data_IF_681590292189
#
_entry.id   IF_681590292189
#
_cell.length_a   1.000
_cell.length_b   1.000
_cell.length_c   1.000
_cell.angle_alpha   90.00
_cell.angle_beta   90.00
_cell.angle_gamma   90.00
#
_symmetry.space_group_name_H-M   'P 1'
#
loop_
_entity.id
_entity.type
_entity.pdbx_description
1 polymer ?
#
# COMPACT_ATOMS: atom_id res chain seq x y z
N UNK A 1 -9.15 18.18 -11.12
CA UNK A 1 -8.01 16.76 -10.31
C UNK A 1 -9.26 16.15 -9.99
N UNK A 2 -9.72 14.55 -9.97
CA UNK A 2 -10.37 14.15 -9.61
C UNK A 2 -10.79 13.97 -7.89
N UNK A 3 -11.65 13.88 -7.55
CA UNK A 3 -11.78 14.01 -5.75
C UNK A 3 -11.31 12.30 -5.34
N UNK A 4 -11.46 11.33 -6.42
CA UNK A 4 -10.85 10.35 -5.63
C UNK A 4 -9.57 9.98 -6.24
N UNK A 5 -8.63 10.77 -6.64
CA UNK A 5 -6.86 11.11 -6.92
C UNK A 5 -6.77 11.54 -5.07
N UNK A 6 -7.48 12.78 -4.99
CA UNK A 6 -7.66 13.56 -3.63
C UNK A 6 -7.73 12.14 -2.25
N UNK A 7 -8.38 11.95 -2.53
CA UNK A 7 -9.11 11.18 -1.33
C UNK A 7 -7.91 10.04 -1.24
N UNK A 8 -7.26 9.37 -2.55
CA UNK A 8 -6.12 8.35 -2.43
C UNK A 8 -4.97 8.72 -1.87
N UNK A 9 -4.82 10.09 -1.79
CA UNK A 9 -3.54 10.60 -1.23
C UNK A 9 -3.53 10.72 0.18
N UNK A 10 -4.68 10.50 0.92
CA UNK A 10 -4.93 10.80 2.16
C UNK A 10 -4.32 9.23 3.08
N UNK A 11 -4.76 8.44 2.72
CA UNK A 11 -3.93 7.01 3.26
C UNK A 11 -2.02 7.31 2.79
N UNK A 12 -1.52 7.82 1.89
CA UNK A 12 -0.04 7.78 1.90
C UNK A 12 0.24 8.87 2.98
N UNK A 13 -0.52 10.11 3.13
CA UNK A 13 0.51 11.10 4.01
C UNK A 13 -0.17 10.20 5.31
N UNK A 14 -0.70 9.65 5.90
CA UNK A 14 -0.92 8.49 6.90
C UNK A 14 0.07 7.82 7.42
N UNK A 15 0.27 6.96 6.25
CA UNK A 15 1.44 6.11 6.32
C UNK A 15 3.20 6.69 6.70
N UNK A 16 2.98 7.97 5.60
CA UNK A 16 4.58 8.84 5.79
C UNK A 16 4.50 9.27 7.52
N UNK A 17 3.67 10.01 7.56
CA UNK A 17 3.44 10.30 9.22
C UNK A 17 4.21 9.00 10.18
N UNK A 18 2.82 7.62 9.94
CA UNK A 18 3.77 6.59 10.53
C UNK A 18 5.06 6.38 10.48
N UNK A 19 5.62 6.18 9.55
CA UNK A 19 7.51 5.76 9.18
C UNK A 19 7.65 7.00 10.11
N UNK A 20 7.96 8.27 9.92
CA UNK A 20 8.24 9.19 10.21
C UNK A 20 8.24 9.29 11.52
N UNK A 21 7.39 9.05 12.05
CA UNK A 21 6.66 9.13 13.88
C UNK A 21 7.41 7.61 14.16
N UNK A 22 7.66 6.76 13.32
CA UNK A 22 8.27 5.52 13.98
C UNK A 22 6.97 4.62 14.48
N UNK A 23 5.73 5.16 14.33
CA UNK A 23 4.41 5.11 15.04
C UNK A 23 3.90 3.98 14.14
N UNK A 24 3.96 2.76 14.16
CA UNK A 24 3.42 1.15 13.59
C UNK A 24 1.80 1.38 12.97
N UNK A 25 1.08 1.58 13.92
CA UNK A 25 -0.49 1.92 13.98
C UNK A 25 -0.60 2.56 12.43
N UNK A 26 0.01 4.11 12.51
CA UNK A 26 -0.33 4.91 11.20
C UNK A 26 0.27 5.15 10.20
N UNK A 27 1.31 4.10 10.35
CA UNK A 27 2.19 3.07 9.44
C UNK A 27 1.14 2.40 8.52
N UNK A 28 0.71 1.18 9.35
CA UNK A 28 -0.29 0.47 8.88
C UNK A 28 -1.34 0.77 8.76
N UNK A 29 -2.03 1.67 9.26
CA UNK A 29 -3.42 2.47 8.80
C UNK A 29 -3.18 3.09 7.20
N UNK A 30 -2.10 3.65 7.12
CA UNK A 30 -2.44 4.18 5.86
C UNK A 30 -2.32 2.98 4.78
N UNK A 31 -1.86 1.95 4.58
CA UNK A 31 -2.07 0.85 3.49
C UNK A 31 -3.43 0.39 3.76
N UNK A 32 -3.73 0.23 5.07
CA UNK A 32 -4.99 -0.56 5.22
C UNK A 32 -6.06 0.03 4.62
N UNK A 33 -6.25 1.61 5.01
CA UNK A 33 -6.76 2.29 4.65
C UNK A 33 -7.12 2.21 2.55
N UNK A 34 -5.68 2.59 2.29
CA UNK A 34 -5.56 2.19 0.41
C UNK A 34 -6.09 1.26 -0.12
N UNK A 35 -5.77 -0.14 0.60
CA UNK A 35 -6.59 -0.97 0.56
C UNK A 35 -7.97 -1.09 0.31
N UNK A 36 -8.84 -0.59 1.29
CA UNK A 36 -10.01 -0.45 1.79
C UNK A 36 -10.43 0.36 0.16
N UNK A 37 -10.11 1.04 -0.46
CA UNK A 37 -10.59 1.66 -1.49
C UNK A 37 -10.53 0.95 -2.86
N UNK A 38 -9.23 0.43 -2.88
CA UNK A 38 -9.12 -0.19 -3.73
C UNK A 38 -9.67 -1.40 -4.15
N UNK A 39 -10.02 -2.06 -3.18
CA UNK A 39 -10.89 -3.87 -3.14
C UNK A 39 -11.96 -3.15 -3.87
N UNK A 40 -13.05 -2.35 -3.04
CA UNK A 40 -14.71 -2.51 -4.04
C UNK A 40 -14.25 -1.64 -5.43
N UNK A 41 -13.40 -1.23 -5.64
CA UNK A 41 -13.10 -0.31 -7.03
C UNK A 41 -12.77 -1.53 -7.89
N UNK A 42 -12.05 -2.39 -7.96
CA UNK A 42 -11.89 -3.10 -8.29
C UNK A 42 -12.63 -4.11 -8.52
N UNK A 43 -13.51 -4.47 -7.69
CA UNK A 43 -14.35 -5.82 -7.35
C UNK A 43 -15.79 -5.55 -8.49
N UNK A 44 -15.95 -3.46 -8.87
CA UNK A 44 -16.92 -3.16 -8.89
C UNK A 44 -16.44 -3.00 -10.76
N UNK A 45 -15.57 -2.33 -10.86
CA UNK A 45 -14.87 -2.68 -12.49
C UNK A 45 -15.32 -3.90 -13.01
N UNK A 46 -15.00 -5.16 -12.23
CA UNK A 46 -14.55 -6.45 -12.38
C UNK A 46 -16.33 -7.04 -13.19
N UNK A 47 -17.47 -6.59 -11.97
CA UNK A 47 -18.85 -6.64 -12.08
C UNK A 47 -19.31 -6.19 -13.84
N UNK A 48 -18.69 -4.89 -13.51
CA UNK A 48 -18.72 -4.34 -15.26
C UNK A 48 -18.40 -4.70 -16.25
N UNK A 49 -17.08 -4.84 -16.46
CA UNK A 49 -16.51 -5.27 -17.60
C UNK A 49 -15.50 -6.72 -16.78
N UNK A 50 -15.90 -8.01 -17.29
CA UNK A 50 -14.93 -8.73 -16.31
C UNK A 50 -13.92 -9.28 -17.26
N UNK A 51 -12.95 -9.00 -16.44
CA UNK A 51 -11.68 -9.12 -16.76
C UNK A 51 -10.84 -9.44 -15.69
N UNK A 52 -10.28 -10.63 -15.67
CA UNK A 52 -9.12 -11.27 -14.76
C UNK A 52 -8.13 -9.96 -14.15
N UNK A 53 -7.53 -9.16 -14.73
CA UNK A 53 -6.62 -8.21 -14.04
C UNK A 53 -7.28 -7.63 -12.82
N UNK A 54 -8.30 -6.99 -12.74
CA UNK A 54 -9.40 -6.45 -11.99
C UNK A 54 -9.32 -7.59 -10.45
N UNK A 55 -9.65 -8.67 -10.77
CA UNK A 55 -9.46 -9.57 -10.02
C UNK A 55 -7.95 -10.30 -9.28
N UNK A 56 -7.04 -10.25 -10.21
CA UNK A 56 -5.30 -9.71 -9.32
C UNK A 56 -5.31 -8.79 -8.83
N UNK A 57 -5.74 -7.26 -8.98
CA UNK A 57 -5.71 -6.71 -8.49
C UNK A 57 -5.88 -5.97 -7.09
N UNK A 58 -7.53 -6.46 -7.13
CA UNK A 58 -8.17 -6.44 -5.72
C UNK A 58 -7.88 -7.66 -4.91
N UNK A 59 -7.00 -9.06 -5.20
CA UNK A 59 -6.38 -10.07 -4.69
C UNK A 59 -4.79 -9.20 -3.93
N UNK A 60 -4.37 -8.54 -4.47
CA UNK A 60 -3.12 -8.00 -3.90
C UNK A 60 -3.41 -7.29 -2.89
N UNK A 61 -4.44 -6.45 -3.25
CA UNK A 61 -4.72 -5.44 -2.02
C UNK A 61 -5.54 -5.78 -0.96
N UNK A 62 -6.17 -7.47 -1.21
CA UNK A 62 -6.87 -7.94 -0.27
C UNK A 62 -5.13 -8.61 1.02
N UNK A 63 -4.45 -9.09 0.33
CA UNK A 63 -3.32 -9.53 0.77
C UNK A 63 -2.45 -8.36 1.53
N UNK A 64 -2.72 -7.01 1.12
CA UNK A 64 -1.95 -6.32 1.81
C UNK A 64 -3.02 -5.43 2.91
N UNK A 65 -4.42 -5.41 2.97
CA UNK A 65 -5.66 -5.11 3.94
C UNK A 65 -5.20 -5.99 4.98
N UNK A 66 -5.03 -7.43 4.79
CA UNK A 66 -4.62 -8.82 5.58
C UNK A 66 -3.65 -8.14 6.65
N UNK A 67 -2.29 -7.83 5.72
CA UNK A 67 -1.25 -7.50 6.49
C UNK A 67 -0.98 -6.41 7.26
N UNK A 68 -1.83 -5.62 7.21
CA UNK A 68 -1.52 -4.39 7.43
C UNK A 68 -3.22 -3.76 8.07
N UNK A 69 -4.03 -4.77 8.43
CA UNK A 69 -5.22 -4.74 9.49
C UNK A 69 -4.87 -4.19 10.68
N UNK A 70 -5.13 -2.53 11.23
CA UNK A 70 -4.59 -2.06 12.75
C UNK A 70 -4.37 -2.47 13.71
N UNK A 71 -3.33 -2.67 14.58
CA UNK A 71 -3.06 -3.05 15.67
C UNK A 71 -2.39 -1.96 16.39
N UNK A 72 -2.63 -1.92 17.84
CA UNK A 72 -2.02 -0.84 18.74
C UNK A 72 -0.39 -1.76 19.33
N UNK A 73 -0.34 -2.79 18.56
CA UNK A 73 1.19 -3.42 19.34
C UNK A 73 2.48 -2.48 19.07
N UNK A 74 3.28 -2.55 19.78
CA UNK A 74 4.14 -1.45 19.73
C UNK A 74 5.53 -2.38 19.15
N UNK A 75 6.44 -1.88 19.45
CA UNK A 75 8.10 -2.14 18.40
C UNK A 75 8.56 -2.84 20.23
N UNK A 76 8.17 -4.21 20.35
CA UNK A 76 9.05 -4.92 21.83
C UNK A 76 10.01 -5.31 21.74
N UNK A 77 10.94 -5.18 20.41
CA UNK A 77 12.13 -5.62 20.68
C UNK A 77 12.95 -6.67 20.53
N UNK A 78 11.76 -7.89 20.55
CA UNK A 78 12.57 -8.99 19.80
C UNK A 78 12.41 -9.47 18.56
N UNK A 79 13.12 -10.35 18.72
CA UNK A 79 13.64 -11.23 17.61
C UNK A 79 12.45 -11.65 16.68
N UNK A 80 11.37 -11.88 17.04
CA UNK A 80 10.17 -12.27 16.66
C UNK A 80 9.65 -11.21 15.67
N UNK A 81 9.65 -10.13 16.71
CA UNK A 81 8.36 -8.76 16.04
C UNK A 81 9.81 -8.42 15.14
N UNK A 82 10.58 -8.55 15.59
CA UNK A 82 11.54 -7.74 14.09
C UNK A 82 11.64 -8.43 13.00
N UNK A 83 11.73 -9.68 12.85
CA UNK A 83 11.35 -10.90 11.96
C UNK A 83 9.97 -10.25 11.50
N UNK A 84 8.92 -10.37 11.84
CA UNK A 84 7.69 -9.98 11.33
C UNK A 84 8.09 -8.74 10.91
N UNK A 85 7.76 -8.04 11.22
CA UNK A 85 7.90 -5.91 10.96
C UNK A 85 8.79 -6.10 9.60
N UNK A 86 9.69 -6.72 9.75
CA UNK A 86 11.02 -7.11 7.95
C UNK A 86 9.97 -7.60 6.80
N UNK A 87 9.31 -8.74 7.18
CA UNK A 87 8.25 -9.67 6.58
C UNK A 87 7.65 -8.65 6.07
N UNK A 88 6.84 -7.94 7.24
CA UNK A 88 5.58 -7.28 6.39
C UNK A 88 5.97 -6.29 5.31
N UNK A 89 6.90 -5.28 5.89
CA UNK A 89 7.64 -4.38 5.14
C UNK A 89 7.90 -4.43 3.76
N UNK A 90 8.61 -6.03 3.89
CA UNK A 90 9.29 -6.47 2.20
C UNK A 90 7.74 -6.96 1.43
N UNK A 91 7.02 -7.38 2.23
CA UNK A 91 5.39 -8.09 1.47
C UNK A 91 4.97 -6.60 1.28
N UNK A 92 4.64 -5.46 1.47
CA UNK A 92 4.32 -4.38 1.19
C UNK A 92 5.01 -3.49 -0.27
N UNK A 93 6.22 -3.65 0.12
CA UNK A 93 7.44 -3.35 -1.00
C UNK A 93 6.94 -4.36 -2.45
N UNK A 94 6.82 -5.37 -2.18
CA UNK A 94 6.66 -6.46 -3.09
C UNK A 94 5.05 -6.25 -3.58
N UNK A 95 4.01 -6.07 -2.90
CA UNK A 95 2.60 -5.63 -3.00
C UNK A 95 2.73 -4.57 -4.60
N UNK A 96 3.17 -3.34 -3.88
CA UNK A 96 3.42 -2.64 -4.09
C UNK A 96 4.14 -2.20 -5.38
N UNK A 97 4.95 -2.86 -5.57
CA UNK A 97 6.01 -3.07 -6.98
C UNK A 97 5.15 -3.79 -8.38
N UNK A 98 4.46 -4.88 -7.67
CA UNK A 98 3.62 -6.10 -8.32
C UNK A 98 2.22 -4.76 -8.72
N UNK A 99 1.41 -4.19 -7.94
CA UNK A 99 0.80 -3.32 -8.38
C UNK A 99 1.13 -2.33 -9.58
N UNK A 100 2.52 -1.54 -9.35
CA UNK A 100 2.73 -0.74 -10.14
C UNK A 100 3.15 -1.98 -11.86
N UNK A 101 3.66 -2.83 -11.87
CA UNK A 101 3.88 -3.84 -12.73
C UNK A 101 2.21 -4.26 -13.80
N UNK A 102 1.86 -4.78 -12.89
CA UNK A 102 0.05 -4.52 -13.40
C UNK A 102 -0.46 -3.69 -14.27
N UNK A 103 0.15 -2.29 -13.55
CA UNK A 103 -0.56 -1.25 -14.20
C UNK A 103 0.32 -1.03 -15.24
N UNK A 104 0.79 -1.41 -15.89
CA UNK A 104 2.09 -1.21 -16.93
C UNK A 104 1.76 -1.94 -18.08
N UNK A 105 1.15 -3.37 -17.75
CA UNK A 105 0.92 -4.22 -18.40
C UNK A 105 -0.40 -4.58 -18.78
N UNK A 106 -1.30 -3.99 -17.97
CA UNK A 106 -2.46 -3.90 -18.37
C UNK A 106 -3.65 -2.72 -17.73
N UNK A 107 -2.52 -1.21 -18.69
CA UNK A 107 -3.00 -0.35 -18.30
C UNK A 107 -4.74 -0.04 -18.67
N UNK A 108 -5.28 -0.45 -19.92
CA UNK A 108 -6.39 -0.20 -20.49
C UNK A 108 -7.45 -0.97 -19.68
N UNK A 109 -7.27 -1.90 -19.12
CA UNK A 109 -8.20 -2.51 -18.02
C UNK A 109 -7.99 -1.70 -16.58
N UNK A 110 -6.92 -1.39 -16.24
CA UNK A 110 -7.05 -1.11 -14.95
C UNK A 110 -6.95 0.52 -14.51
N UNK A 111 -7.03 1.09 -15.52
CA UNK A 111 -7.44 3.11 -15.62
C UNK A 111 -8.08 3.40 -16.77
N UNK A 112 -8.98 4.07 -16.42
CA UNK A 112 -10.05 4.36 -17.39
C UNK A 112 -9.62 5.99 -18.04
N UNK A 113 -8.25 6.27 -18.17
CA UNK A 113 -8.02 7.65 -18.92
C UNK A 113 -6.92 7.65 -19.81
N UNK A 114 -6.48 5.94 -20.17
CA UNK A 114 -5.29 6.04 -20.52
C UNK A 114 -5.35 6.57 -21.90
N UNK A 115 -6.45 6.77 -22.51
CA UNK A 115 -6.18 7.28 -23.82
C UNK A 115 -7.23 8.41 -23.84
N UNK A 116 -6.92 9.17 -23.10
CA UNK A 116 -7.28 10.64 -23.15
C UNK A 116 -6.39 11.96 -22.97
N UNK A 117 -5.83 11.19 -21.52
CA UNK A 117 -4.30 12.28 -21.36
C UNK A 117 -3.59 11.47 -20.70
N UNK A 118 -3.88 10.23 -20.04
CA UNK A 118 -2.49 9.57 -19.28
C UNK A 118 -2.27 10.04 -17.51
N UNK A 119 -2.88 10.93 -17.38
CA UNK A 119 -2.23 11.43 -16.15
C UNK A 119 -2.98 10.56 -15.01
N UNK A 120 -3.73 9.96 -14.95
CA UNK A 120 -4.49 8.88 -14.11
C UNK A 120 -3.48 7.94 -13.78
N UNK A 121 -2.85 7.34 -14.89
CA UNK A 121 -2.11 6.47 -14.77
C UNK A 121 -0.82 6.82 -14.34
N UNK A 122 -0.16 7.92 -14.79
CA UNK A 122 0.99 8.28 -14.49
C UNK A 122 0.58 8.39 -12.53
N UNK A 123 -0.68 9.54 -11.93
CA UNK A 123 -0.72 9.26 -10.99
C UNK A 123 -1.06 7.95 -10.20
N UNK A 124 -1.45 6.98 -10.58
CA UNK A 124 -1.50 5.83 -10.17
C UNK A 124 -0.28 4.75 -9.90
N UNK A 125 0.53 5.09 -10.94
CA UNK A 125 1.86 4.77 -10.71
C UNK A 125 2.70 5.40 -9.56
N UNK A 126 2.60 6.79 -9.59
CA UNK A 126 3.36 7.26 -8.68
C UNK A 126 2.90 7.01 -7.14
N UNK A 127 1.36 6.90 -6.64
CA UNK A 127 0.91 6.93 -5.44
C UNK A 127 1.55 4.69 -4.87
N UNK A 128 1.54 4.07 -6.10
CA UNK A 128 2.01 2.67 -5.58
C UNK A 128 3.74 3.07 -5.81
N UNK A 129 4.33 3.66 -6.57
CA UNK A 129 5.57 3.97 -6.38
C UNK A 129 6.27 4.40 -4.75
N UNK A 130 5.71 5.16 -4.61
CA UNK A 130 5.36 5.61 -2.86
C UNK A 130 5.53 4.76 -1.97
N UNK A 131 4.02 4.06 -2.34
CA UNK A 131 3.98 3.07 -0.77
C UNK A 131 5.00 1.92 -1.05
N UNK A 132 5.39 1.28 -2.88
CA UNK A 132 6.45 0.91 -2.53
C UNK A 132 7.81 1.35 -1.50
N UNK A 133 8.09 2.39 -1.46
CA UNK A 133 9.48 2.76 -1.25
C UNK A 133 9.35 3.40 0.30
N UNK A 134 8.05 3.53 0.79
CA UNK A 134 7.97 3.62 2.33
C UNK A 134 8.32 2.80 3.30
N UNK A 135 8.43 1.39 2.90
CA UNK A 135 8.52 0.14 3.57
C UNK A 135 10.04 -0.19 3.88
N UNK A 136 10.69 -0.16 2.97
CA UNK A 136 12.04 0.24 2.67
C UNK A 136 12.68 1.29 3.76
N UNK A 137 12.11 1.94 3.92
CA UNK A 137 12.46 3.00 5.44
C UNK A 137 12.46 2.27 6.21
N UNK A 138 11.06 1.75 6.50
CA UNK A 138 10.69 0.75 7.67
C UNK A 138 11.78 -0.11 8.10
N UNK A 139 12.28 -1.01 6.97
CA UNK A 139 13.09 -2.03 6.86
C UNK A 139 14.70 -1.71 7.54
N UNK A 140 14.84 -0.16 7.11
CA UNK A 140 16.33 0.60 7.39
C UNK A 140 15.95 0.66 8.50
N UNK A 141 15.44 1.52 9.53
CA UNK A 141 14.78 1.54 10.33
C UNK A 141 14.77 0.57 11.74
N UNK A 142 14.37 -0.53 11.38
CA UNK A 142 14.04 -1.55 11.91
C UNK A 142 15.49 -2.52 12.24
N UNK A 143 16.32 -2.60 10.69
CA UNK A 143 17.76 -3.26 10.64
C UNK A 143 18.43 -2.76 11.38
N UNK A 144 18.49 -0.94 11.49
CA UNK A 144 19.31 -0.38 12.21
C UNK A 144 19.28 0.27 13.64
N UNK A 145 18.29 -0.70 14.61
CA UNK A 145 18.15 -0.42 15.35
C UNK A 145 17.24 0.99 16.01
N UNK A 146 16.83 2.17 14.69
CA UNK A 146 16.88 3.28 15.19
C UNK A 146 15.22 3.19 15.64
N UNK A 147 14.15 2.12 15.97
CA UNK A 147 13.17 2.54 16.73
C UNK A 147 12.90 2.21 18.08
N UNK A 148 12.47 2.55 18.52
CA UNK A 148 11.99 3.05 20.27
C UNK A 148 11.54 1.53 20.40
N UNK A 149 12.11 0.80 21.38
CA UNK A 149 11.30 -0.16 22.36
C UNK A 149 10.10 0.04 23.35
N UNK A 150 8.87 -0.46 22.96
CA UNK A 150 8.30 0.27 24.47
C UNK A 150 7.76 -1.20 24.33
N UNK A 151 6.86 -1.33 26.03
CA UNK A 151 5.53 -2.38 26.26
C UNK A 151 4.60 -2.34 25.71
N UNK A 152 3.96 -3.33 25.35
CA UNK A 152 2.84 -3.41 24.71
C UNK A 152 1.50 -2.91 25.83
#
# INVERSE_FOLDING_TARGET
MDALVLIATIPVFISLYGVIKKQRFFFLLGYFLFSFLVIPDEISRYIDSPNISHVLFATIFGLQAILTFPNKLNYDGTKVFKSFGIKTMLSLFLINLIAVLLINLHPDSLIDDVQTNGQTLTIAMIIHGVFALIPLIGCYLMLSNKIEVRSN
#
